data_IF_532957368460
#
_entry.id   IF_532957368460
#
_cell.length_a   1.000
_cell.length_b   1.000
_cell.length_c   1.000
_cell.angle_alpha   90.00
_cell.angle_beta   90.00
_cell.angle_gamma   90.00
#
_symmetry.space_group_name_H-M   'P 1'
#
loop_
_entity.id
_entity.type
_entity.pdbx_description
1 polymer ?
#
# COMPACT_ATOMS: atom_id res chain seq x y z
N UNK A 1 -18.11 17.74 54.69
CA UNK A 1 -18.01 16.29 53.78
C UNK A 1 -16.80 15.71 53.99
N UNK A 2 -16.83 14.82 54.58
CA UNK A 2 -15.48 14.15 55.55
C UNK A 2 -14.62 13.17 54.27
N UNK A 3 -13.52 13.32 54.68
CA UNK A 3 -12.64 12.88 53.06
C UNK A 3 -11.75 11.97 53.86
N UNK A 4 -12.09 11.01 54.49
CA UNK A 4 -11.77 9.88 55.61
C UNK A 4 -11.72 8.56 55.21
N UNK A 5 -11.77 7.87 53.40
CA UNK A 5 -12.35 6.85 53.40
C UNK A 5 -11.55 6.19 51.82
N UNK A 6 -10.58 6.54 51.85
CA UNK A 6 -8.99 5.54 51.32
C UNK A 6 -8.23 5.22 51.86
N UNK A 7 -8.00 4.45 52.67
CA UNK A 7 -7.09 3.84 53.11
C UNK A 7 -6.82 2.49 52.23
N UNK A 8 -5.63 2.78 51.57
CA UNK A 8 -4.82 1.82 50.86
C UNK A 8 -4.87 0.91 52.08
N UNK A 9 -5.25 -0.26 51.88
CA UNK A 9 -4.71 -1.62 52.49
C UNK A 9 -3.51 -2.25 51.58
N UNK A 10 -2.53 -2.33 52.03
CA UNK A 10 -1.01 -3.24 51.37
C UNK A 10 -1.30 -4.59 51.17
N UNK A 11 -1.32 -4.95 50.03
CA UNK A 11 -1.53 -6.02 49.99
C UNK A 11 -0.74 -6.99 51.08
N UNK A 12 -1.16 -8.52 51.32
CA UNK A 12 -0.20 -9.60 52.07
C UNK A 12 0.96 -10.06 51.02
N UNK A 13 1.73 -10.14 52.08
CA UNK A 13 3.20 -10.40 51.21
C UNK A 13 3.05 -11.82 51.06
N UNK A 14 2.75 -12.10 50.07
CA UNK A 14 2.82 -13.22 48.78
C UNK A 14 3.68 -12.86 47.84
N UNK A 15 4.49 -13.74 47.54
CA UNK A 15 5.55 -14.12 46.81
C UNK A 15 5.07 -12.82 45.37
N UNK A 16 6.20 -12.19 45.13
CA UNK A 16 5.85 -11.52 44.18
C UNK A 16 5.80 -11.74 42.53
N UNK A 17 4.58 -11.85 42.21
CA UNK A 17 4.71 -12.36 40.56
C UNK A 17 5.31 -11.59 39.95
N UNK A 18 6.23 -12.40 39.27
CA UNK A 18 7.05 -11.52 38.36
C UNK A 18 6.75 -10.53 37.71
N UNK A 19 7.31 -9.46 37.73
CA UNK A 19 6.57 -8.23 36.46
C UNK A 19 6.01 -8.75 35.31
N UNK A 20 5.28 -8.56 35.06
CA UNK A 20 4.57 -8.99 33.50
C UNK A 20 5.44 -8.50 32.83
N UNK A 21 5.52 -9.90 31.72
CA UNK A 21 6.36 -9.59 30.63
C UNK A 21 6.00 -8.74 29.73
N UNK A 22 7.21 -7.65 29.02
CA UNK A 22 6.87 -6.97 28.06
C UNK A 22 6.02 -7.97 27.09
N UNK A 23 4.60 -7.12 26.80
CA UNK A 23 3.66 -7.29 25.75
C UNK A 23 4.74 -7.84 24.27
N UNK A 24 5.37 -6.89 24.08
CA UNK A 24 6.35 -7.59 22.94
C UNK A 24 7.74 -7.82 23.48
N UNK A 25 8.99 -9.12 23.37
CA UNK A 25 10.06 -9.23 22.90
C UNK A 25 10.70 -9.81 21.82
N UNK A 26 11.57 -9.00 21.77
CA UNK A 26 12.29 -8.98 19.98
C UNK A 26 12.77 -10.27 20.31
N UNK A 27 12.99 -11.40 20.70
CA UNK A 27 14.09 -12.32 20.71
C UNK A 27 12.87 -13.39 19.95
N UNK A 28 13.39 -13.76 18.88
CA UNK A 28 13.36 -15.05 18.66
C UNK A 28 12.25 -15.50 17.76
N UNK A 29 11.33 -14.38 16.71
CA UNK A 29 10.31 -15.28 16.08
C UNK A 29 10.01 -15.56 14.74
N UNK A 30 10.56 -16.56 14.08
CA UNK A 30 9.70 -16.73 12.75
C UNK A 30 8.69 -17.89 13.06
N UNK A 31 7.57 -17.62 13.03
CA UNK A 31 6.50 -18.23 12.83
C UNK A 31 5.37 -17.54 11.59
N UNK A 32 4.98 -18.33 10.73
CA UNK A 32 4.19 -17.64 9.64
C UNK A 32 2.93 -16.66 10.22
N UNK A 33 2.43 -15.50 9.72
CA UNK A 33 1.24 -15.37 10.08
C UNK A 33 0.89 -15.47 8.42
N UNK A 34 -0.73 -15.70 8.42
CA UNK A 34 -1.49 -16.09 7.00
C UNK A 34 -1.59 -14.61 6.35
N UNK A 35 -0.87 -13.91 6.53
CA UNK A 35 -0.67 -12.71 5.61
C UNK A 35 -0.23 -12.33 4.45
N UNK A 36 -0.25 -13.48 3.50
CA UNK A 36 1.27 -14.12 2.88
C UNK A 36 2.52 -13.61 3.40
N UNK A 37 3.59 -14.16 3.28
CA UNK A 37 4.69 -13.56 3.63
C UNK A 37 5.08 -12.45 3.80
N UNK A 38 5.02 -12.03 5.14
CA UNK A 38 5.84 -11.03 5.59
C UNK A 38 6.91 -10.14 5.06
N UNK A 39 8.07 -10.96 5.20
CA UNK A 39 9.13 -11.09 3.95
C UNK A 39 9.19 -10.00 2.70
N UNK A 40 8.73 -10.05 1.67
CA UNK A 40 8.39 -9.33 0.40
C UNK A 40 7.36 -7.98 0.45
N UNK A 41 6.81 -8.06 1.90
CA UNK A 41 5.75 -7.17 1.81
C UNK A 41 6.26 -5.74 2.80
N UNK A 42 7.08 -5.93 3.72
CA UNK A 42 7.91 -4.75 4.25
C UNK A 42 8.65 -4.07 3.16
N UNK A 43 9.27 -5.06 2.66
CA UNK A 43 9.80 -3.88 1.26
C UNK A 43 9.17 -3.62 -0.10
N UNK A 44 7.88 -3.30 -0.28
CA UNK A 44 7.58 -2.53 -0.99
C UNK A 44 7.38 -0.94 -0.57
N UNK A 45 7.37 -0.39 -2.14
CA UNK A 45 8.52 1.28 -2.00
C UNK A 45 6.57 1.59 -2.20
N UNK A 46 6.35 2.27 -0.91
CA UNK A 46 5.24 3.13 -1.20
C UNK A 46 5.42 4.33 -1.82
N UNK A 47 6.50 4.65 -1.58
CA UNK A 47 6.74 6.12 -2.42
C UNK A 47 6.46 6.03 -4.08
N UNK A 48 6.56 4.73 -4.61
CA UNK A 48 6.03 4.59 -5.98
C UNK A 48 4.83 5.27 -6.30
N UNK A 49 3.74 4.65 -5.65
CA UNK A 49 2.78 5.28 -5.84
C UNK A 49 2.48 6.66 -5.83
N UNK A 50 2.36 7.46 -4.91
CA UNK A 50 2.67 8.74 -4.81
C UNK A 50 3.32 9.53 -6.21
N UNK A 51 4.35 8.69 -6.41
CA UNK A 51 5.74 9.46 -7.54
C UNK A 51 4.22 9.05 -8.90
N UNK A 52 3.55 7.72 -9.01
CA UNK A 52 2.86 7.67 -10.33
C UNK A 52 1.98 8.56 -10.21
N UNK A 53 0.93 8.69 -9.03
CA UNK A 53 -0.05 9.23 -8.92
C UNK A 53 0.34 11.08 -9.62
N UNK A 54 1.12 11.70 -9.67
CA UNK A 54 1.81 12.89 -9.49
C UNK A 54 1.58 13.13 -11.44
N UNK A 55 1.95 11.90 -12.53
CA UNK A 55 1.54 11.78 -13.80
C UNK A 55 0.19 11.02 -14.20
N UNK A 56 -1.04 10.91 -13.36
CA UNK A 56 -2.16 10.48 -13.15
C UNK A 56 -2.97 11.05 -14.75
N UNK A 57 -2.95 12.69 -14.70
CA UNK A 57 -2.95 12.92 -15.92
C UNK A 57 -2.81 13.12 -17.08
N UNK A 58 -0.95 12.34 -17.58
CA UNK A 58 -0.39 12.32 -18.14
C UNK A 58 -0.50 10.61 -18.61
N UNK A 59 0.03 10.03 -17.70
CA UNK A 59 0.43 8.54 -17.71
C UNK A 59 -0.82 7.79 -17.63
N UNK A 60 -2.25 7.84 -16.77
CA UNK A 60 -3.64 7.52 -16.31
C UNK A 60 -3.17 6.64 -15.38
N UNK A 61 -4.34 5.81 -15.25
CA UNK A 61 -3.80 5.23 -13.87
C UNK A 61 -3.39 3.53 -13.88
N UNK A 62 -3.23 3.36 -15.18
CA UNK A 62 -2.29 1.59 -15.60
C UNK A 62 -1.11 1.80 -14.95
N UNK A 63 -0.01 2.50 -14.88
CA UNK A 63 1.24 2.03 -14.05
C UNK A 63 1.07 1.95 -12.70
N UNK A 64 -0.40 2.27 -11.86
CA UNK A 64 -0.81 2.41 -10.73
C UNK A 64 -1.07 0.88 -10.27
N UNK A 65 -2.24 0.78 -11.03
CA UNK A 65 -2.40 -1.11 -11.49
C UNK A 65 -1.56 -2.03 -11.75
N UNK A 66 -0.55 -1.75 -12.36
CA UNK A 66 0.49 -2.56 -12.56
C UNK A 66 1.08 -2.67 -11.45
N UNK A 67 1.64 -1.21 -11.06
CA UNK A 67 2.38 -1.40 -9.74
C UNK A 67 1.62 -2.58 -8.29
N UNK A 68 0.61 -2.15 -8.66
CA UNK A 68 -0.07 -2.89 -7.11
C UNK A 68 -0.53 -4.07 -7.51
N UNK A 69 -0.39 -4.79 -8.88
CA UNK A 69 -0.76 -6.63 -9.14
C UNK A 69 0.70 -6.51 -8.96
N UNK A 70 1.71 -6.30 -8.81
CA UNK A 70 3.23 -6.80 -9.08
C UNK A 70 3.16 -6.73 -7.74
N UNK A 71 2.79 -5.93 -7.03
CA UNK A 71 3.17 -5.76 -5.44
C UNK A 71 2.30 -6.85 -4.75
N UNK A 72 1.25 -6.85 -5.32
CA UNK A 72 -0.21 -8.15 -4.50
C UNK A 72 0.24 -9.36 -5.18
N UNK A 73 0.93 -9.67 -6.29
CA UNK A 73 1.58 -11.30 -6.75
C UNK A 73 2.67 -11.51 -5.87
N UNK A 74 3.65 -10.78 -5.20
CA UNK A 74 4.49 -11.20 -4.53
C UNK A 74 3.62 -11.94 -3.11
N UNK A 75 2.43 -11.58 -2.68
CA UNK A 75 1.87 -12.06 -1.64
C UNK A 75 1.13 -13.07 -2.28
N UNK A 76 1.12 -14.28 -0.88
CA UNK A 76 0.74 -14.88 -1.00
C UNK A 76 -0.96 -15.23 -0.98
N UNK A 77 -1.54 -14.31 -1.50
CA UNK A 77 -3.28 -14.18 -2.02
C UNK A 77 -3.86 -15.06 -3.06
N UNK A 78 -4.67 -15.79 -2.25
CA UNK A 78 -5.28 -16.91 -3.02
C UNK A 78 -6.16 -15.97 -4.10
N UNK A 79 -6.45 -15.22 -4.06
CA UNK A 79 -7.65 -14.09 -5.30
C UNK A 79 -6.07 -13.64 -6.15
N UNK A 80 -5.29 -13.29 -6.25
CA UNK A 80 -4.36 -13.18 -6.94
C UNK A 80 -3.42 -14.39 -7.63
N UNK A 81 -3.17 -15.21 -6.87
CA UNK A 81 -2.49 -16.38 -7.64
C UNK A 81 -2.55 -16.54 -8.46
N UNK A 82 -4.41 -17.06 -8.96
CA UNK A 82 -5.32 -16.93 -10.25
C UNK A 82 -5.82 -16.24 -11.46
N UNK A 83 -5.48 -15.07 -10.59
CA UNK A 83 -5.69 -13.68 -11.58
C UNK A 83 -4.37 -13.12 -12.60
N UNK A 84 -4.69 -13.12 -13.43
CA UNK A 84 -3.82 -12.14 -14.82
C UNK A 84 -3.89 -10.75 -14.55
N UNK A 85 -2.51 -10.81 -15.53
CA UNK A 85 -2.95 -9.14 -15.27
C UNK A 85 -3.76 -8.50 -16.16
N UNK A 86 -4.54 -8.94 -17.36
CA UNK A 86 -5.56 -8.83 -17.98
C UNK A 86 -6.65 -8.72 -17.14
N UNK A 87 -7.32 -9.82 -16.22
CA UNK A 87 -7.92 -9.67 -15.91
C UNK A 87 -8.04 -8.55 -13.95
N UNK A 88 -6.57 -8.63 -13.62
CA UNK A 88 -6.84 -7.31 -12.84
C UNK A 88 -7.19 -6.15 -13.22
N UNK A 89 -6.47 -6.25 -14.23
CA UNK A 89 -6.83 -4.91 -15.24
C UNK A 89 -8.04 -4.18 -15.33
N UNK A 90 -8.61 -5.52 -15.76
CA UNK A 90 -10.42 -5.27 -15.78
C UNK A 90 -10.90 -4.51 -14.65
N UNK A 91 -10.95 -5.27 -13.84
CA UNK A 91 -11.93 -5.00 -12.55
C UNK A 91 -11.01 -4.06 -12.06
N UNK A 92 -10.17 -3.98 -12.26
CA UNK A 92 -9.47 -1.91 -11.74
C UNK A 92 -9.83 -0.94 -12.59
N UNK A 93 -10.05 -1.41 -13.85
CA UNK A 93 -10.91 -0.41 -14.99
C UNK A 93 -11.67 -0.24 -14.30
N UNK A 94 -12.81 -0.95 -14.27
CA UNK A 94 -13.87 -0.75 -13.72
C UNK A 94 -13.67 -0.44 -12.30
N UNK A 95 -13.20 -0.51 -11.05
CA UNK A 95 -13.10 0.08 -10.08
C UNK A 95 -12.56 1.76 -9.56
N UNK A 96 -11.46 1.82 -10.56
CA UNK A 96 -11.32 3.17 -11.12
C UNK A 96 -12.23 4.34 -11.75
N UNK A 97 -12.92 3.37 -12.58
CA UNK A 97 -13.57 4.49 -13.45
C UNK A 97 -14.47 4.93 -12.51
N UNK A 98 -15.44 4.89 -11.31
CA UNK A 98 -15.66 5.41 -10.24
C UNK A 98 -15.20 5.97 -8.98
N UNK A 99 -13.93 6.38 -9.58
CA UNK A 99 -12.90 6.62 -8.06
C UNK A 99 -12.81 8.47 -8.74
N UNK A 100 -12.93 9.90 -8.51
CA UNK A 100 -12.49 10.75 -9.17
C UNK A 100 -10.93 10.86 -9.05
N UNK A 101 -10.30 11.17 -10.13
CA UNK A 101 -8.86 11.23 -10.22
C UNK A 101 -7.89 11.84 -8.97
N UNK A 102 -8.84 13.00 -8.37
CA UNK A 102 -8.57 14.19 -7.29
C UNK A 102 -8.69 12.74 -5.80
N UNK A 103 -9.30 12.15 -6.14
CA UNK A 103 -9.44 11.59 -4.54
C UNK A 103 -8.45 10.36 -4.82
N UNK A 104 -7.91 9.78 -6.13
CA UNK A 104 -6.99 8.64 -6.10
C UNK A 104 -5.77 9.44 -5.91
N UNK A 105 -5.52 10.50 -6.34
CA UNK A 105 -4.53 11.43 -5.93
C UNK A 105 -4.63 11.55 -4.54
N UNK A 106 -5.11 11.88 -3.66
CA UNK A 106 -5.19 12.20 -2.19
C UNK A 106 -5.04 10.50 -1.34
N UNK A 107 -5.68 9.59 -1.69
CA UNK A 107 -5.72 8.23 -1.46
C UNK A 107 -3.67 8.03 -1.56
N UNK A 108 -3.20 7.96 -2.62
CA UNK A 108 -1.49 7.86 -2.49
C UNK A 108 -1.26 8.72 -2.27
N UNK A 109 -1.25 9.94 -1.69
CA UNK A 109 -0.62 10.90 -0.94
C UNK A 109 -0.97 10.94 0.52
N UNK A 110 -2.03 10.22 1.25
CA UNK A 110 -2.85 9.54 2.20
C UNK A 110 -3.66 11.03 2.80
N UNK A 111 -3.63 12.37 2.78
CA UNK A 111 -4.77 13.12 2.91
C UNK A 111 -5.62 13.56 2.39
N UNK A 112 -6.43 12.38 2.14
CA UNK A 112 -7.97 12.69 1.75
C UNK A 112 -8.65 13.95 2.31
N UNK A 113 -8.30 13.98 3.92
CA UNK A 113 -9.44 14.90 4.33
C UNK A 113 -9.02 16.20 4.63
N UNK A 114 -7.57 16.72 4.29
CA UNK A 114 -7.19 18.15 3.83
C UNK A 114 -7.21 18.33 2.03
N UNK A 115 -7.62 17.23 1.60
CA UNK A 115 -7.59 17.61 0.22
C UNK A 115 -9.24 17.68 0.06
N UNK A 116 -10.24 17.42 0.89
CA UNK A 116 -11.38 17.37 0.34
C UNK A 116 -11.63 18.76 1.22
N UNK A 117 -11.24 19.20 2.37
CA UNK A 117 -11.30 21.18 3.03
C UNK A 117 -11.46 21.71 1.98
N UNK A 118 -9.68 21.53 1.16
CA UNK A 118 -9.55 22.55 0.14
C UNK A 118 -10.03 22.82 -1.25
N UNK A 119 -10.83 21.60 -1.22
CA UNK A 119 -11.73 21.11 -2.93
C UNK A 119 -13.11 21.47 -2.22
N UNK A 120 -13.91 22.17 -2.64
CA UNK A 120 -15.51 22.05 -2.47
C UNK A 120 -16.01 21.36 -3.73
N UNK A 121 -15.38 21.03 -4.62
CA UNK A 121 -16.13 20.03 -5.69
C UNK A 121 -15.92 18.80 -4.99
N UNK A 122 -14.76 18.54 -4.88
CA UNK A 122 -14.31 17.06 -4.54
C UNK A 122 -14.95 16.79 -2.98
N UNK A 123 -15.41 17.67 -2.09
CA UNK A 123 -16.01 17.54 -0.69
C UNK A 123 -17.69 16.96 -0.93
N UNK A 124 -18.13 17.41 -1.84
CA UNK A 124 -19.35 17.32 -2.72
C UNK A 124 -19.58 15.98 -3.09
N UNK A 125 -18.77 15.76 -4.06
CA UNK A 125 -18.55 14.32 -5.11
C UNK A 125 -18.33 12.84 -3.23
N UNK A 126 -17.47 13.32 -2.55
CA UNK A 126 -17.06 11.99 -1.50
C UNK A 126 -18.84 12.74 -0.53
N UNK A 127 -19.16 13.22 -0.73
CA UNK A 127 -20.47 13.26 0.15
C UNK A 127 -21.57 12.72 -0.49
N UNK A 128 -21.36 12.83 -2.11
CA UNK A 128 -22.44 11.98 -2.75
C UNK A 128 -22.51 10.61 -2.67
N UNK A 129 -21.30 10.00 -2.75
CA UNK A 129 -20.85 8.77 -2.36
C UNK A 129 -21.28 7.93 -1.03
N UNK A 130 -20.91 9.00 -0.13
CA UNK A 130 -21.67 8.75 0.92
C UNK A 130 -23.50 8.44 1.30
N UNK A 131 -23.40 9.61 0.78
CA UNK A 131 -25.25 9.49 0.53
C UNK A 131 -26.01 8.34 0.02
N UNK A 132 -24.79 7.51 -1.26
CA UNK A 132 -25.28 6.77 -1.99
C UNK A 132 -24.87 4.79 -1.19
N UNK A 133 -24.09 5.25 -0.08
CA UNK A 133 -23.45 4.01 0.41
C UNK A 133 -24.39 3.11 1.99
N UNK A 134 -25.76 3.55 1.53
CA UNK A 134 -26.67 2.82 2.27
C UNK A 134 -27.68 2.20 1.46
N UNK A 135 -27.62 2.21 0.19
CA UNK A 135 -27.90 1.46 -0.79
C UNK A 135 -26.83 0.85 -1.95
N UNK A 136 -26.00 1.31 -2.04
CA UNK A 136 -24.97 0.57 -2.93
C UNK A 136 -23.69 -0.21 -2.53
N UNK A 137 -23.26 -0.84 -2.86
CA UNK A 137 -22.04 -1.41 -2.29
C UNK A 137 -21.06 -0.70 -2.56
N UNK A 138 -19.73 -0.05 -1.56
CA UNK A 138 -18.75 0.78 -1.58
C UNK A 138 -17.97 0.17 -0.88
N UNK A 139 -16.10 0.58 -1.38
CA UNK A 139 -15.26 1.02 -1.00
C UNK A 139 -15.17 1.88 -0.21
N UNK A 140 -14.77 2.04 1.33
CA UNK A 140 -14.46 3.31 2.24
C UNK A 140 -13.14 2.96 2.70
N UNK A 141 -12.92 4.05 3.06
CA UNK A 141 -11.30 4.51 3.73
C UNK A 141 -11.51 5.42 4.94
N UNK A 142 -10.94 4.65 6.12
CA UNK A 142 -11.01 5.40 7.38
C UNK A 142 -9.19 6.05 7.54
N UNK A 143 -9.68 7.25 8.07
CA UNK A 143 -7.92 8.41 7.69
C UNK A 143 -8.12 8.23 9.60
N UNK A 144 -7.01 8.03 10.02
CA UNK A 144 -6.54 9.16 11.21
C UNK A 144 -5.89 10.33 10.88
N UNK A 145 -6.07 11.34 11.43
CA UNK A 145 -5.37 12.73 11.09
C UNK A 145 -5.36 13.00 12.26
N UNK A 146 -3.47 13.94 12.54
CA UNK A 146 -3.45 14.42 13.77
C UNK A 146 -2.54 15.62 13.42
N UNK A 147 -2.04 16.44 14.16
CA UNK A 147 -1.45 18.07 13.77
C UNK A 147 -0.11 17.48 13.54
N UNK A 148 0.49 16.54 14.05
CA UNK A 148 1.80 15.77 14.35
C UNK A 148 1.95 14.67 14.38
N UNK A 149 1.74 13.85 12.86
CA UNK A 149 1.42 12.75 12.91
C UNK A 149 2.67 11.92 12.63
N UNK A 150 3.36 12.56 12.64
CA UNK A 150 5.27 11.98 12.66
C UNK A 150 5.52 11.84 13.93
N UNK A 151 4.78 12.24 14.99
CA UNK A 151 5.10 12.47 16.49
C UNK A 151 4.14 11.68 17.03
N UNK A 152 3.02 11.27 16.29
CA UNK A 152 1.58 10.39 16.63
C UNK A 152 2.30 9.32 16.84
N UNK A 153 2.95 8.98 15.38
CA UNK A 153 3.59 7.04 14.60
C UNK A 153 4.51 6.97 15.51
N UNK A 154 5.55 7.92 15.87
CA UNK A 154 7.00 7.75 17.16
C UNK A 154 6.25 7.38 18.22
N UNK A 155 5.27 8.00 19.15
CA UNK A 155 5.05 8.07 20.53
C UNK A 155 4.07 6.60 20.24
N UNK A 156 3.54 5.81 19.50
CA UNK A 156 2.49 4.79 19.25
C UNK A 156 4.10 3.65 18.88
N UNK A 157 4.65 4.02 18.52
CA UNK A 157 5.95 3.12 18.29
C UNK A 157 6.44 2.84 19.92
N UNK A 158 6.66 3.98 20.08
CA UNK A 158 7.59 3.95 21.59
C UNK A 158 6.34 3.25 23.11
N UNK A 159 5.36 3.50 22.69
CA UNK A 159 4.44 2.89 23.02
C UNK A 159 4.21 1.25 23.48
N UNK A 160 4.25 1.05 22.25
CA UNK A 160 4.09 -0.43 21.90
C UNK A 160 5.67 -1.25 22.16
N UNK A 161 6.62 -0.84 21.65
CA UNK A 161 8.14 -1.43 21.74
C UNK A 161 8.30 -1.98 23.28
N UNK A 162 8.10 -1.31 24.37
CA UNK A 162 8.58 -1.19 25.57
C UNK A 162 8.77 -0.87 26.78
N UNK A 163 7.68 0.31 27.01
CA UNK A 163 7.23 1.55 28.14
C UNK A 163 5.94 1.70 28.59
N UNK A 164 5.42 0.88 28.40
CA UNK A 164 4.22 0.75 28.94
C UNK A 164 3.78 0.28 30.67
N UNK A 165 3.40 0.94 31.48
CA UNK A 165 3.38 0.05 32.80
C UNK A 165 2.61 -0.85 33.28
N UNK A 166 2.56 -1.76 33.93
CA UNK A 166 0.60 -2.83 34.42
C UNK A 166 0.10 -1.59 34.13
N UNK A 167 0.16 -0.46 34.76
CA UNK A 167 -1.07 0.42 35.21
C UNK A 167 -1.88 1.39 33.74
N UNK A 168 -0.87 1.60 32.75
CA UNK A 168 -1.00 2.09 31.50
C UNK A 168 -1.94 0.66 30.46
N UNK A 169 -1.10 -0.30 30.97
CA UNK A 169 -1.89 -1.29 30.55
C UNK A 169 -3.17 -1.30 30.85
N UNK A 170 -3.39 -1.22 31.92
CA UNK A 170 -4.93 -1.74 32.78
C UNK A 170 -5.81 -0.46 32.12
N UNK A 171 -5.20 0.35 32.26
CA UNK A 171 -6.21 1.95 31.69
C UNK A 171 -6.79 1.49 30.44
N UNK A 172 -5.79 1.13 29.68
CA UNK A 172 -6.04 0.84 27.95
C UNK A 172 -7.32 -0.42 27.60
N UNK A 173 -6.85 -1.65 28.38
CA UNK A 173 -7.81 -2.60 28.41
C UNK A 173 -9.14 -2.25 29.68
N UNK A 174 -9.20 -1.57 30.64
CA UNK A 174 -10.05 -1.47 31.23
C UNK A 174 -10.94 -0.19 30.74
N UNK A 175 -10.67 0.96 29.65
CA UNK A 175 -11.87 1.28 28.89
C UNK A 175 -12.11 0.68 27.98
N UNK A 176 -11.48 -0.40 27.34
CA UNK A 176 -12.37 -1.61 26.63
C UNK A 176 -13.16 -2.03 27.18
N UNK A 177 -12.97 -2.39 28.41
CA UNK A 177 -14.02 -3.76 28.93
C UNK A 177 -13.92 -3.57 30.72
N UNK A 178 -15.08 -1.97 31.01
CA UNK A 178 -15.23 -1.82 32.17
C UNK A 178 -14.75 -2.77 33.41
N UNK A 179 -15.05 -4.11 32.76
CA UNK A 179 -15.05 -4.71 34.06
C UNK A 179 -13.67 -5.57 33.88
N UNK A 180 -12.84 -5.22 33.21
CA UNK A 180 -11.24 -5.79 33.56
C UNK A 180 -10.52 -5.20 34.25
N UNK A 181 -9.81 -5.99 35.54
CA UNK A 181 -8.83 -5.51 36.74
C UNK A 181 -7.71 -5.81 36.20
N UNK A 182 -7.15 -4.94 37.07
CA UNK A 182 -5.77 -4.63 37.23
C UNK A 182 -4.93 -6.02 37.60
N UNK A 183 -5.65 -7.02 38.21
CA UNK A 183 -5.33 -8.74 38.34
C UNK A 183 -5.50 -8.81 37.27
N UNK A 184 -6.08 -9.31 36.09
CA UNK A 184 -5.73 -10.07 34.76
C UNK A 184 -4.86 -9.28 33.95
N UNK A 185 -4.64 -7.53 34.44
CA UNK A 185 -3.55 -7.08 33.55
C UNK A 185 -2.11 -7.66 34.35
N UNK A 186 -2.20 -7.90 35.72
CA UNK A 186 -0.71 -8.46 36.37
C UNK A 186 -0.40 -9.86 36.10
N UNK A 187 -1.39 -10.61 35.72
CA UNK A 187 -1.96 -11.67 35.30
C UNK A 187 -1.54 -12.00 34.11
N UNK A 188 -0.70 -11.09 33.35
CA UNK A 188 -0.23 -11.29 31.50
C UNK A 188 -1.47 -10.93 30.49
N UNK A 189 -3.05 -11.00 31.03
CA UNK A 189 -3.82 -11.08 30.02
C UNK A 189 -3.66 -10.11 29.60
N UNK A 190 -4.49 -9.50 28.50
CA UNK A 190 -4.60 -8.27 27.57
C UNK A 190 -6.01 -8.13 26.72
N UNK A 191 -6.51 -7.39 27.04
CA UNK A 191 -8.26 -7.61 26.25
C UNK A 191 -8.08 -7.55 24.84
N UNK A 192 -7.58 -6.56 24.13
CA UNK A 192 -6.93 -6.65 22.82
C UNK A 192 -6.54 -7.75 21.85
N UNK A 193 -4.99 -8.35 22.78
CA UNK A 193 -4.50 -9.24 22.17
C UNK A 193 -4.48 -10.52 23.01
N UNK A 194 -5.59 -10.48 23.64
CA UNK A 194 -6.33 -12.42 24.11
C UNK A 194 -6.56 -12.69 23.08
N UNK A 195 -6.04 -14.62 22.82
CA UNK A 195 -6.96 -15.65 22.26
C UNK A 195 -7.77 -16.28 23.14
N UNK A 196 -8.35 -17.33 22.14
CA UNK A 196 -9.42 -17.75 22.48
C UNK A 196 -9.97 -18.27 23.87
N UNK A 197 -8.31 -18.64 24.34
CA UNK A 197 -7.90 -19.55 25.92
C UNK A 197 -7.50 -18.75 27.10
N UNK A 198 -7.50 -17.26 26.64
CA UNK A 198 -7.18 -15.93 27.67
C UNK A 198 -5.63 -15.72 27.73
N UNK A 199 -4.83 -16.59 26.68
CA UNK A 199 -3.06 -16.40 26.79
C UNK A 199 -3.30 -15.00 25.72
N UNK A 200 -2.28 -14.46 25.43
CA UNK A 200 -1.72 -13.23 24.78
C UNK A 200 -1.85 -14.63 23.10
N UNK A 201 -2.14 -13.94 22.44
CA UNK A 201 -2.46 -14.31 21.17
C UNK A 201 -0.67 -14.03 20.34
N UNK A 202 -0.02 -14.89 19.91
CA UNK A 202 1.09 -14.98 18.81
C UNK A 202 1.11 -14.26 17.47
N UNK A 203 0.23 -14.19 17.55
CA UNK A 203 -0.10 -13.80 15.56
C UNK A 203 -0.83 -12.12 16.04
N UNK A 204 -1.46 -11.51 17.13
CA UNK A 204 -1.50 -9.92 17.74
C UNK A 204 -0.49 -9.73 18.08
N UNK A 205 0.13 -10.13 18.22
CA UNK A 205 1.93 -9.82 18.97
C UNK A 205 2.35 -9.21 17.87
N UNK A 206 2.78 -10.52 17.07
CA UNK A 206 3.54 -9.62 15.43
C UNK A 206 2.78 -9.21 14.81
N UNK A 207 1.91 -8.75 14.98
CA UNK A 207 0.67 -7.80 13.93
C UNK A 207 1.30 -6.45 14.73
N UNK A 208 1.51 -5.88 15.81
CA UNK A 208 1.37 -5.00 16.92
C UNK A 208 3.07 -4.55 16.58
N UNK A 209 4.37 -5.86 16.85
CA UNK A 209 5.73 -5.60 16.45
C UNK A 209 5.60 -5.21 14.81
N UNK A 210 5.12 -5.60 13.69
CA UNK A 210 5.29 -4.86 12.57
C UNK A 210 4.65 -3.69 12.48
N UNK A 211 3.65 -3.14 12.72
CA UNK A 211 3.18 -1.93 12.76
C UNK A 211 3.86 -1.39 13.80
N UNK A 212 4.51 -1.17 14.80
CA UNK A 212 5.47 -0.95 15.85
C UNK A 212 6.71 -0.25 15.07
N UNK A 213 6.90 -1.46 13.97
CA UNK A 213 8.27 -1.02 13.37
C UNK A 213 8.03 -0.06 12.11
N UNK A 214 7.26 -0.49 11.32
CA UNK A 214 6.77 0.43 10.39
C UNK A 214 6.49 2.03 10.33
N UNK A 215 5.97 2.12 12.36
CA UNK A 215 5.68 3.08 12.40
C UNK A 215 6.94 4.11 12.24
N UNK A 216 8.04 3.61 13.26
CA UNK A 216 9.09 4.02 13.48
C UNK A 216 10.01 4.03 11.62
N UNK A 217 9.80 3.66 11.47
CA UNK A 217 10.72 3.88 9.86
C UNK A 217 9.96 4.58 9.17
N UNK A 218 8.36 5.13 9.15
CA UNK A 218 7.94 6.37 8.92
C UNK A 218 8.10 7.31 9.65
N UNK A 219 8.51 7.79 11.00
CA UNK A 219 8.86 8.70 11.76
C UNK A 219 10.21 9.09 11.16
N UNK A 220 10.92 8.16 11.01
CA UNK A 220 12.30 8.40 10.06
C UNK A 220 12.53 8.78 8.63
N UNK A 221 11.85 8.13 8.02
CA UNK A 221 11.59 8.96 6.55
C UNK A 221 11.27 10.25 6.85
N UNK A 222 10.11 10.59 7.30
CA UNK A 222 9.42 11.85 7.63
C UNK A 222 10.73 12.82 8.02
N UNK A 223 11.06 12.71 9.09
CA UNK A 223 12.06 13.81 9.51
C UNK A 223 13.57 13.56 8.72
N UNK A 224 14.23 12.43 7.97
CA UNK A 224 14.81 12.89 6.79
C UNK A 224 14.27 13.67 5.77
N UNK A 225 13.50 13.63 5.24
CA UNK A 225 12.42 14.02 3.91
C UNK A 225 12.13 15.50 4.76
N UNK A 226 12.25 16.20 6.01
CA UNK A 226 11.98 16.82 6.95
C UNK A 226 9.90 17.17 6.46
N UNK A 227 9.76 15.80 6.43
CA UNK A 227 8.11 16.06 5.99
C UNK A 227 7.44 16.31 7.68
N UNK A 228 6.82 17.02 8.10
CA UNK A 228 6.01 17.33 9.14
C UNK A 228 4.44 16.90 9.12
N UNK A 229 4.02 15.96 7.33
CA UNK A 229 3.00 15.20 7.37
C UNK A 229 3.40 14.03 6.71
N UNK A 230 2.76 12.87 7.00
CA UNK A 230 3.37 11.65 6.60
C UNK A 230 2.25 10.84 6.56
N UNK A 231 2.12 10.62 5.14
CA UNK A 231 0.41 9.84 4.95
C UNK A 231 -0.40 8.58 5.47
N UNK A 232 -0.08 8.46 6.81
CA UNK A 232 -0.15 6.77 7.62
C UNK A 232 -1.34 6.69 8.18
N UNK A 233 -1.55 5.17 8.60
CA UNK A 233 -2.91 4.99 9.55
C UNK A 233 -4.47 5.35 8.75
N UNK A 234 -4.20 4.34 7.89
CA UNK A 234 -5.19 4.55 6.91
C UNK A 234 -5.65 2.81 6.72
N UNK A 235 -7.13 2.34 6.65
CA UNK A 235 -7.99 1.12 6.61
C UNK A 235 -8.88 1.30 5.26
N UNK A 236 -8.74 0.47 4.69
CA UNK A 236 -9.45 0.20 3.05
C UNK A 236 -10.11 -1.15 3.34
N UNK A 237 -11.76 -0.96 3.35
CA UNK A 237 -12.54 -2.28 3.24
C UNK A 237 -13.72 -1.96 2.28
N UNK A 238 -14.36 -2.55 2.24
CA UNK A 238 -15.69 -2.86 1.17
C UNK A 238 -16.70 -3.35 2.13
N UNK A 239 -18.57 -2.61 2.17
CA UNK A 239 -19.79 -3.33 2.23
C UNK A 239 -20.69 -2.96 1.42
N UNK A 240 -21.44 -4.19 1.07
CA UNK A 240 -22.73 -3.72 0.76
C UNK A 240 -23.46 -2.84 1.30
N UNK A 241 -23.02 -2.27 2.29
CA UNK A 241 -23.59 -1.03 2.95
C UNK A 241 -22.49 -0.27 4.42
N UNK A 242 -21.90 0.13 3.46
CA UNK A 242 -20.89 1.66 4.22
C UNK A 242 -21.63 2.97 5.36
N UNK A 243 -22.38 2.40 5.17
CA UNK A 243 -22.93 3.11 6.60
C UNK A 243 -23.28 2.46 7.75
N UNK A 244 -23.64 1.48 7.70
CA UNK A 244 -24.00 0.24 8.32
C UNK A 244 -22.32 0.09 8.92
N UNK A 245 -21.24 -0.11 7.81
CA UNK A 245 -19.96 -0.69 8.12
C UNK A 245 -19.62 0.82 8.91
N UNK A 246 -19.61 1.95 8.54
CA UNK A 246 -19.08 3.32 9.60
C UNK A 246 -19.77 3.10 11.10
N UNK A 247 -20.78 3.31 11.03
CA UNK A 247 -21.18 2.86 12.28
C UNK A 247 -20.99 1.74 13.35
N UNK A 248 -20.61 0.48 12.81
CA UNK A 248 -20.05 -0.47 13.60
C UNK A 248 -18.77 0.28 14.07
N UNK A 249 -17.96 1.01 12.86
CA UNK A 249 -16.07 1.59 13.38
C UNK A 249 -16.52 2.72 14.39
N UNK A 250 -17.36 3.65 14.23
CA UNK A 250 -18.02 4.70 15.18
C UNK A 250 -18.57 3.59 16.78
N UNK A 251 -18.84 2.82 16.44
CA UNK A 251 -19.55 2.19 17.75
C UNK A 251 -18.38 1.11 18.44
N UNK A 252 -17.43 1.24 18.11
CA UNK A 252 -16.03 0.20 18.52
C UNK A 252 -16.94 -1.22 18.64
N UNK A 253 -17.84 -1.91 17.56
CA UNK A 253 -18.25 -3.13 17.46
C UNK A 253 -17.34 -3.62 15.92
N UNK A 254 -16.39 -3.01 15.70
CA UNK A 254 -15.67 -3.76 14.33
C UNK A 254 -14.92 -4.42 14.77
N UNK A 255 -14.09 -5.35 14.04
CA UNK A 255 -13.25 -6.57 14.06
C UNK A 255 -12.00 -6.11 14.10
N UNK A 256 -12.11 -4.48 13.10
CA UNK A 256 -10.51 -4.34 12.96
C UNK A 256 -9.59 -3.73 14.36
N UNK A 257 -9.67 -5.16 15.25
CA UNK A 257 -8.58 -4.78 16.55
C UNK A 257 -7.50 -3.73 16.90
N UNK A 258 -6.63 -3.19 15.78
CA UNK A 258 -5.62 -3.06 16.10
C UNK A 258 -6.12 -1.60 15.67
N UNK A 259 -6.94 -0.82 15.13
CA UNK A 259 -7.88 0.13 15.03
C UNK A 259 -8.05 1.00 16.42
N UNK A 260 -9.29 -0.38 16.87
CA UNK A 260 -9.97 -0.01 18.16
C UNK A 260 -8.51 0.02 19.44
N UNK A 261 -7.61 -0.64 19.48
CA UNK A 261 -6.78 -1.02 20.50
C UNK A 261 -5.56 0.57 19.89
N UNK A 262 -5.58 0.75 18.64
CA UNK A 262 -5.39 2.35 18.91
C UNK A 262 -5.75 3.81 19.37
N UNK A 263 -7.17 3.36 18.96
CA UNK A 263 -7.62 4.55 19.38
C UNK A 263 -7.51 4.37 21.37
N UNK A 264 -8.20 3.52 21.49
CA UNK A 264 -8.01 3.76 23.28
C UNK A 264 -6.42 3.99 23.82
N UNK A 265 -5.64 3.61 23.39
CA UNK A 265 -3.84 4.24 23.60
C UNK A 265 -4.11 5.54 23.61
N UNK A 266 -4.88 6.18 22.27
CA UNK A 266 -4.79 7.75 22.22
C UNK A 266 -5.82 8.72 23.48
N UNK A 267 -6.99 7.78 23.56
CA UNK A 267 -7.82 8.04 24.69
C UNK A 267 -7.33 7.97 26.09
N UNK A 268 -6.34 6.90 26.46
CA UNK A 268 -5.61 6.91 27.80
C UNK A 268 -4.57 7.92 28.24
N UNK A 269 -3.71 7.90 26.83
CA UNK A 269 -2.69 9.22 27.45
C UNK A 269 -2.44 10.21 27.41
N UNK A 270 -2.73 11.40 28.07
CA UNK A 270 -3.07 12.75 28.54
C UNK A 270 -2.24 13.32 27.73
N UNK A 271 -0.83 13.11 27.25
CA UNK A 271 0.30 13.83 26.27
C UNK A 271 0.28 13.35 25.05
N UNK A 272 -0.77 12.70 24.10
CA UNK A 272 -1.30 12.03 22.75
C UNK A 272 -1.81 13.09 22.38
N UNK A 273 -1.46 14.32 21.28
CA UNK A 273 -2.26 15.07 20.49
C UNK A 273 -3.89 14.29 19.66
N UNK A 274 -4.45 14.81 20.63
CA UNK A 274 -6.05 14.55 19.76
C UNK A 274 -5.85 14.07 18.09
N UNK A 275 -6.34 12.99 18.06
CA UNK A 275 -6.80 12.31 16.56
C UNK A 275 -8.19 11.95 16.51
N UNK A 276 -8.58 12.30 15.06
CA UNK A 276 -9.53 12.79 14.86
C UNK A 276 -9.44 11.68 13.60
N UNK A 277 -10.73 10.53 13.23
CA UNK A 277 -10.84 9.28 12.14
C UNK A 277 -11.94 9.95 11.56
N UNK A 278 -11.62 10.00 10.46
CA UNK A 278 -12.54 10.09 9.13
C UNK A 278 -12.76 9.35 8.52
N UNK A 279 -14.28 8.88 7.58
CA UNK A 279 -14.51 7.65 7.38
C UNK A 279 -14.98 8.52 5.81
N UNK A 280 -13.87 8.13 4.76
CA UNK A 280 -14.82 8.42 3.56
C UNK A 280 -15.34 7.19 2.61
N UNK A 281 -16.29 7.46 1.63
CA UNK A 281 -16.81 6.52 0.77
C UNK A 281 -15.65 6.77 -0.50
N UNK A 282 -15.25 5.84 -0.86
CA UNK A 282 -14.11 6.47 -1.85
C UNK A 282 -14.47 5.82 -3.64
N UNK A 283 -15.11 4.82 -3.60
CA UNK A 283 -15.15 3.91 -4.80
C UNK A 283 -16.71 3.36 -4.34
N UNK A 284 -17.42 3.31 -5.56
CA UNK A 284 -18.58 2.90 -5.94
C UNK A 284 -18.73 1.81 -6.64
N UNK A 285 -18.86 0.02 -6.04
CA UNK A 285 -18.47 -1.18 -6.69
C UNK A 285 -19.95 -1.08 -7.60
N UNK A 286 -19.82 -1.43 -8.80
CA UNK A 286 -20.50 -2.24 -9.83
C UNK A 286 -20.81 -3.40 -9.80
N UNK A 287 -20.36 -4.58 -9.24
CA UNK A 287 -20.46 -5.92 -9.49
C UNK A 287 -19.40 -6.67 -8.48
N UNK A 288 -20.09 -7.40 -8.20
CA UNK A 288 -19.40 -8.39 -6.71
C UNK A 288 -18.07 -8.79 -6.99
N UNK A 289 -17.94 -9.16 -8.14
CA UNK A 289 -16.36 -9.50 -8.20
C UNK A 289 -14.80 -8.21 -8.35
N UNK A 290 -15.71 -7.26 -8.32
CA UNK A 290 -15.15 -6.00 -8.60
C UNK A 290 -14.26 -5.76 -7.32
N UNK A 291 -15.35 -6.19 -6.19
CA UNK A 291 -15.46 -5.47 -4.65
C UNK A 291 -13.85 -5.91 -4.26
N UNK A 292 -13.50 -7.38 -4.29
CA UNK A 292 -12.14 -7.80 -3.89
C UNK A 292 -10.40 -7.53 -4.44
N UNK A 293 -10.94 -6.98 -5.76
CA UNK A 293 -9.66 -6.13 -6.20
C UNK A 293 -9.98 -4.48 -6.17
N UNK A 294 -10.82 -3.81 -6.00
CA UNK A 294 -10.87 -2.43 -5.78
C UNK A 294 -10.38 -2.66 -4.34
N UNK A 295 -10.26 -3.58 -3.07
CA UNK A 295 -10.04 -3.33 -1.85
C UNK A 295 -8.75 -3.32 -1.93
N UNK A 296 -7.96 -4.42 -2.36
CA UNK A 296 -6.52 -4.61 -2.44
C UNK A 296 -6.02 -3.95 -3.20
N UNK A 297 -6.42 -2.97 -4.48
CA UNK A 297 -5.90 -2.00 -5.23
C UNK A 297 -5.81 -1.00 -4.36
N UNK A 298 -7.10 -0.57 -3.52
CA UNK A 298 -7.16 0.93 -2.85
C UNK A 298 -6.61 0.37 -1.26
N UNK A 299 -6.13 -0.26 -0.80
CA UNK A 299 -5.14 -0.90 0.46
C UNK A 299 -3.44 -0.47 -0.08
N UNK A 300 -3.78 -1.33 -1.24
CA UNK A 300 -1.80 -0.66 -1.81
C UNK A 300 -2.01 0.44 -1.82
N UNK A 301 -2.43 1.46 -2.34
CA UNK A 301 -2.18 2.52 -3.11
C UNK A 301 -2.35 3.65 -1.98
N UNK A 302 -3.47 3.60 -0.52
CA UNK A 302 -3.46 4.05 0.55
C UNK A 302 -2.45 3.50 1.65
N UNK A 303 -1.36 2.49 1.07
CA UNK A 303 -0.42 2.13 2.00
C UNK A 303 -1.32 1.47 3.81
N UNK A 304 -2.51 0.98 3.39
CA UNK A 304 -3.32 0.78 4.95
C UNK A 304 -3.29 -0.44 5.22
N UNK A 305 -2.44 -1.72 5.23
CA UNK A 305 -1.94 -2.25 5.27
C UNK A 305 -0.63 -2.00 6.74
N UNK A 306 -1.07 -2.79 7.75
CA UNK A 306 -0.08 -2.76 9.32
C UNK A 306 1.52 -3.16 9.04
N UNK A 307 1.72 -3.64 8.54
CA UNK A 307 3.58 -3.67 8.48
C UNK A 307 3.86 -2.84 7.35
N UNK A 308 3.07 -1.74 6.70
CA UNK A 308 3.12 -0.73 5.96
C UNK A 308 2.87 0.52 6.90
N UNK A 309 2.18 0.69 7.95
CA UNK A 309 1.89 1.78 9.20
C UNK A 309 0.08 2.10 8.98
N UNK A 310 -0.51 1.00 8.22
CA UNK A 310 -2.20 1.36 8.35
C UNK A 310 -2.84 0.37 9.58
N UNK A 311 -4.39 0.08 9.03
CA UNK A 311 -4.87 -0.34 10.07
C UNK A 311 -5.39 -1.89 9.18
N UNK A 312 -5.26 -1.95 7.98
CA UNK A 312 -5.50 -3.41 7.58
C UNK A 312 -4.86 -4.75 8.13
N UNK A 313 -4.92 -5.94 8.90
CA UNK A 313 -4.20 -6.97 9.20
C UNK A 313 -4.29 -7.76 8.25
N UNK A 314 -5.98 -8.39 7.89
CA UNK A 314 -5.55 -9.45 6.51
C UNK A 314 -5.74 -9.28 5.44
N UNK A 315 -5.15 -10.40 4.78
CA UNK A 315 -5.13 -9.82 3.26
C UNK A 315 -6.82 -9.17 2.78
N UNK A 316 -6.50 -7.75 2.01
CA UNK A 316 -7.77 -7.75 1.51
C UNK A 316 -8.44 -8.11 0.20
N UNK A 317 -9.40 -8.25 -0.64
CA UNK A 317 -9.82 -9.37 -1.21
C UNK A 317 -10.40 -10.62 -0.74
N UNK A 318 -9.65 -11.16 0.13
CA UNK A 318 -9.86 -12.48 0.74
C UNK A 318 -10.97 -13.35 1.13
N UNK A 319 -12.13 -11.68 1.00
CA UNK A 319 -13.39 -12.54 1.47
C UNK A 319 -14.83 -11.61 1.18
N UNK A 320 -15.29 -11.95 0.24
CA UNK A 320 -16.84 -11.61 -0.65
C UNK A 320 -17.92 -11.03 0.41
N UNK A 321 -17.53 -12.17 1.66
CA UNK A 321 -18.57 -12.32 2.49
C UNK A 321 -19.65 -10.94 2.57
N UNK A 322 -18.88 -9.72 2.90
CA UNK A 322 -19.41 -8.44 2.69
C UNK A 322 -20.07 -7.67 1.59
N UNK A 323 -20.06 -8.63 0.53
CA UNK A 323 -21.14 -7.86 -0.63
C UNK A 323 -22.26 -9.23 -1.29
N UNK A 324 -21.83 -10.79 -0.48
CA UNK A 324 -22.74 -11.63 -0.84
C UNK A 324 -24.31 -11.22 0.00
N UNK A 325 -25.13 -11.12 -1.08
CA UNK A 325 -26.56 -10.81 -1.29
C UNK A 325 -27.30 -12.66 -1.02
N UNK A 326 -27.00 -13.06 -0.37
CA UNK A 326 -27.26 -14.42 0.21
C UNK A 326 -28.49 -15.06 -0.09
N UNK A 327 -29.46 -14.08 0.45
CA UNK A 327 -30.66 -13.95 0.55
C UNK A 327 -31.53 -13.82 -0.44
N UNK A 328 -31.02 -13.26 -1.59
CA UNK A 328 -31.75 -13.25 -2.88
C UNK A 328 -31.32 -14.45 -3.99
N UNK A 329 -32.91 -14.27 -4.65
CA UNK A 329 -32.38 -15.40 -5.71
C UNK A 329 -31.11 -14.70 -6.81
N UNK A 330 -31.22 -15.40 -7.94
CA UNK A 330 -29.58 -14.96 -8.26
C UNK A 330 -30.48 -14.12 -9.71
N UNK A 331 -31.81 -14.07 -9.88
CA UNK A 331 -32.03 -12.68 -10.61
C UNK A 331 -32.29 -11.35 -10.21
N UNK A 332 -32.50 -11.58 -8.74
CA UNK A 332 -32.55 -9.78 -7.65
C UNK A 332 -31.35 -9.56 -7.55
N UNK A 333 -30.24 -10.81 -7.30
CA UNK A 333 -28.92 -10.44 -6.97
C UNK A 333 -28.55 -9.49 -8.28
N UNK A 334 -28.83 -10.31 -9.36
CA UNK A 334 -28.25 -9.64 -11.09
C UNK A 334 -29.05 -8.19 -11.20
N UNK A 335 -29.90 -7.85 -10.75
CA UNK A 335 -31.19 -6.96 -10.82
C UNK A 335 -30.37 -5.62 -10.02
N UNK A 336 -29.83 -5.94 -8.98
CA UNK A 336 -29.25 -5.20 -7.49
C UNK A 336 -27.90 -4.84 -8.23
N UNK A 337 -27.25 -5.66 -8.88
CA UNK A 337 -25.73 -5.53 -8.92
C UNK A 337 -25.87 -4.11 -10.78
N UNK A 338 -27.00 -4.51 -11.87
CA UNK A 338 -27.63 -4.10 -12.96
C UNK A 338 -27.96 -2.70 -12.26
N UNK A 339 -28.83 -2.17 -11.37
CA UNK A 339 -29.46 -1.15 -11.09
C UNK A 339 -27.88 -0.61 -10.16
N UNK A 340 -26.88 -0.81 -9.48
CA UNK A 340 -25.86 -0.37 -9.02
C UNK A 340 -24.38 0.10 -9.86
N UNK A 341 -24.56 -0.85 -11.24
CA UNK A 341 -23.62 -0.41 -12.35
C UNK A 341 -24.42 0.53 -13.27
N UNK A 342 -25.47 0.96 -13.35
CA UNK A 342 -26.34 1.65 -13.77
C UNK A 342 -26.31 3.57 -13.20
N UNK A 343 -26.22 3.54 -11.89
CA UNK A 343 -26.51 4.32 -11.33
C UNK A 343 -24.75 5.03 -11.38
N UNK A 344 -23.49 4.09 -10.78
CA UNK A 344 -22.25 4.53 -11.44
C UNK A 344 -21.89 5.15 -12.50
N UNK A 345 -22.53 4.41 -13.80
CA UNK A 345 -22.76 5.01 -15.20
C UNK A 345 -23.05 6.82 -15.22
N UNK A 346 -24.04 6.73 -14.43
CA UNK A 346 -25.37 7.82 -15.05
C UNK A 346 -24.90 9.04 -13.99
N UNK A 347 -24.48 8.85 -12.88
CA UNK A 347 -24.43 9.55 -11.95
C UNK A 347 -23.02 9.94 -11.27
N UNK A 348 -21.97 9.44 -11.93
CA UNK A 348 -20.43 9.77 -11.65
C UNK A 348 -20.03 10.20 -13.10
N UNK A 349 -18.38 10.80 -13.21
CA UNK A 349 -17.58 10.93 -14.95
C UNK A 349 -18.19 9.06 -15.13
N UNK A 350 -18.08 7.97 -14.97
CA UNK A 350 -17.57 6.78 -15.21
C UNK A 350 -16.80 6.84 -16.43
N UNK A 351 -18.01 7.66 -17.46
CA UNK A 351 -17.57 7.32 -18.95
C UNK A 351 -16.62 8.13 -19.42
N UNK A 352 -16.81 9.40 -18.37
CA UNK A 352 -15.68 10.48 -19.16
C UNK A 352 -14.48 9.92 -18.68
N UNK A 353 -14.05 9.44 -17.37
CA UNK A 353 -12.83 8.71 -16.79
C UNK A 353 -12.44 7.57 -17.77
N UNK A 354 -13.49 6.89 -18.06
CA UNK A 354 -12.55 5.81 -18.79
C UNK A 354 -11.97 6.41 -19.97
N UNK A 355 -12.52 7.11 -20.95
CA UNK A 355 -12.29 7.75 -22.15
C UNK A 355 -11.13 8.58 -21.74
N UNK A 356 -10.79 9.23 -20.74
CA UNK A 356 -9.49 9.88 -20.35
C UNK A 356 -8.24 8.70 -20.22
N UNK A 357 -8.38 7.67 -19.31
CA UNK A 357 -7.79 6.90 -19.35
C UNK A 357 -7.14 6.22 -20.51
N UNK A 358 -8.44 5.77 -21.38
CA UNK A 358 -7.85 5.40 -22.85
C UNK A 358 -6.73 5.88 -23.46
N UNK A 359 -7.05 7.29 -23.56
CA UNK A 359 -6.33 8.33 -24.16
C UNK A 359 -5.10 8.42 -23.09
N UNK A 360 -4.55 8.36 -22.03
CA UNK A 360 -3.65 8.13 -21.73
C UNK A 360 -2.83 7.03 -21.49
N UNK A 361 -3.00 6.34 -21.61
CA UNK A 361 -2.88 4.90 -22.00
C UNK A 361 -2.10 4.63 -23.67
N UNK A 362 -2.77 5.17 -24.57
CA UNK A 362 -1.77 5.31 -25.89
C UNK A 362 -1.16 6.72 -26.10
N UNK A 363 -1.08 7.65 -25.41
CA UNK A 363 -0.42 8.16 -25.51
C UNK A 363 1.28 7.84 -24.85
N UNK A 364 0.80 6.89 -23.86
CA UNK A 364 1.81 6.04 -23.02
C UNK A 364 2.72 5.24 -23.42
N UNK A 365 1.67 4.68 -24.55
CA UNK A 365 2.21 3.22 -25.36
C UNK A 365 3.34 4.46 -26.20
N UNK A 366 2.65 5.36 -27.16
CA UNK A 366 3.25 6.35 -28.22
C UNK A 366 4.77 6.92 -27.91
N UNK A 367 4.58 7.45 -25.91
CA UNK A 367 5.84 7.92 -25.72
C UNK A 367 7.11 6.80 -25.57
N UNK A 368 6.52 5.47 -24.94
CA UNK A 368 7.34 4.43 -24.50
C UNK A 368 7.83 3.68 -26.24
N UNK A 369 7.35 3.68 -27.24
CA UNK A 369 7.75 3.53 -27.86
C UNK A 369 8.69 4.66 -29.32
N UNK A 370 8.23 6.12 -28.89
CA UNK A 370 9.62 7.12 -29.09
C UNK A 370 10.84 6.89 -28.20
N UNK A 371 10.29 6.52 -27.11
CA UNK A 371 11.73 6.45 -26.35
C UNK A 371 12.51 5.29 -26.75
N UNK A 372 12.09 3.98 -27.05
CA UNK A 372 12.61 2.87 -27.82
C UNK A 372 13.24 3.45 -29.10
N UNK A 373 12.60 3.97 -29.57
CA UNK A 373 12.95 4.28 -31.10
C UNK A 373 14.76 5.18 -30.67
N UNK A 374 14.12 6.22 -30.05
CA UNK A 374 15.56 6.70 -29.61
C UNK A 374 16.77 6.15 -28.87
N UNK A 375 16.69 5.19 -27.91
CA UNK A 375 17.71 4.39 -27.88
C UNK A 375 18.10 3.71 -28.70
N UNK A 376 17.40 2.76 -30.07
CA UNK A 376 18.21 2.36 -30.80
C UNK A 376 18.77 3.16 -31.52
N UNK A 377 18.43 4.45 -32.25
CA UNK A 377 18.85 5.43 -33.10
C UNK A 377 20.40 6.15 -32.17
N UNK A 378 20.18 6.07 -31.09
CA UNK A 378 21.80 6.46 -30.44
C UNK A 378 22.38 4.82 -30.27
N UNK A 379 22.51 4.36 -30.41
CA UNK A 379 23.05 2.62 -30.22
C UNK A 379 23.45 2.27 -31.55
N UNK A 380 22.68 2.56 -32.78
CA UNK A 380 22.92 2.80 -34.14
C UNK A 380 24.24 3.95 -34.34
N UNK A 381 23.94 5.02 -33.88
CA UNK A 381 25.03 6.19 -34.08
C UNK A 381 26.22 5.63 -33.37
N UNK A 382 26.63 5.37 -32.04
CA UNK A 382 27.42 4.40 -31.04
C UNK A 382 28.08 3.71 -32.27
N UNK A 383 27.73 2.64 -33.12
CA UNK A 383 27.87 1.45 -33.46
C UNK A 383 28.70 1.60 -35.15
N UNK A 384 28.16 2.89 -35.44
CA UNK A 384 28.64 3.94 -36.47
C UNK A 384 30.04 4.41 -36.35
N UNK A 385 30.12 5.58 -35.09
CA UNK A 385 31.36 6.01 -34.66
C UNK A 385 32.31 4.52 -33.97
N UNK A 386 32.14 3.58 -33.71
CA UNK A 386 32.91 2.58 -33.72
C UNK A 386 33.37 2.12 -34.49
N UNK A 387 32.68 2.31 -36.00
CA UNK A 387 32.94 1.21 -37.25
C UNK A 387 34.40 2.43 -37.75
N UNK A 388 33.57 3.75 -38.05
CA UNK A 388 34.55 4.90 -38.46
C UNK A 388 35.90 5.14 -37.64
N UNK A 389 35.63 4.59 -36.21
CA UNK A 389 37.06 4.51 -36.00
C UNK A 389 37.76 3.86 -35.85
N UNK A 390 37.23 2.36 -36.00
CA UNK A 390 38.17 1.10 -36.99
C UNK A 390 38.52 1.53 -38.09
N UNK A 391 38.17 1.67 -38.91
CA UNK A 391 38.08 2.60 -40.73
C UNK A 391 39.06 3.02 -40.13
N UNK A 392 39.20 4.38 -39.74
CA UNK A 392 40.81 5.40 -39.65
C UNK A 392 42.00 4.38 -38.90
N UNK A 393 41.66 3.25 -37.99
CA UNK A 393 42.90 2.92 -37.61
C UNK A 393 43.38 1.94 -38.45
N UNK A 394 42.42 1.12 -39.44
CA UNK A 394 42.82 0.68 -40.26
C UNK A 394 43.87 1.39 -41.47
N UNK A 395 43.38 2.16 -41.64
CA UNK A 395 43.66 3.03 -42.52
C UNK A 395 45.37 3.65 -42.30
N UNK A 396 45.55 3.76 -40.92
CA UNK A 396 46.38 4.02 -40.51
C UNK A 396 47.96 2.52 -40.26
N UNK A 397 47.03 1.68 -40.29
CA UNK A 397 47.87 0.35 -40.62
C UNK A 397 48.35 0.23 -41.30
N UNK A 398 47.30 0.33 -42.80
CA UNK A 398 47.91 0.76 -44.20
C UNK A 398 48.45 1.35 -44.68
N UNK A 399 49.24 2.15 -43.84
CA UNK A 399 49.73 3.12 -44.63
C UNK A 399 51.35 2.83 -44.03
N UNK A 400 51.06 2.25 -42.97
CA UNK A 400 52.61 1.40 -41.96
C UNK A 400 53.04 0.00 -42.52
N UNK A 401 52.43 -0.66 -42.93
CA UNK A 401 52.24 -1.85 -44.11
C UNK A 401 53.20 -1.91 -45.24
N UNK A 402 54.20 -2.46 -45.52
CA UNK A 402 55.18 -2.56 -46.66
C UNK A 402 54.56 -3.98 -46.98
N UNK A 403 53.69 -4.74 -47.67
CA UNK A 403 53.15 -5.93 -47.61
C UNK A 403 54.05 -6.63 -48.23
N UNK A 404 55.40 -6.39 -48.97
CA UNK A 404 56.36 -7.51 -49.71
C UNK A 404 57.24 -7.73 -48.30
N UNK A 405 57.21 -6.60 -48.11
CA UNK A 405 58.24 -6.94 -46.42
C UNK A 405 57.65 -7.66 -45.02
N UNK A 406 56.70 -7.75 -45.30
CA UNK A 406 55.85 -8.57 -43.94
C UNK A 406 55.22 -9.72 -44.26
N UNK A 407 55.18 -10.19 -45.90
CA UNK A 407 54.92 -11.72 -46.23
C UNK A 407 55.94 -12.30 -45.86
N UNK A 408 57.00 -11.76 -45.78
CA UNK A 408 58.75 -12.31 -45.73
C UNK A 408 58.88 -12.54 -44.33
N UNK A 409 58.41 -11.29 -43.26
CA UNK A 409 59.68 -10.84 -41.65
C UNK A 409 58.01 -11.15 -41.24
N UNK A 410 57.16 -11.28 -41.10
CA UNK A 410 55.95 -10.66 -40.46
C UNK A 410 54.62 -11.73 -40.79
N UNK A 411 54.62 -13.02 -41.07
CA UNK A 411 53.64 -13.22 -41.84
C UNK A 411 51.86 -13.69 -40.96
N UNK A 412 52.59 -13.66 -39.25
CA UNK A 412 51.61 -14.26 -38.47
C UNK A 412 50.23 -13.01 -38.46
N UNK A 413 51.16 -11.69 -38.21
CA UNK A 413 51.08 -10.53 -38.40
C UNK A 413 50.27 -9.89 -39.59
N UNK A 414 50.20 -10.33 -40.29
CA UNK A 414 49.61 -9.91 -41.58
C UNK A 414 48.42 -10.79 -41.61
N UNK A 415 48.25 -11.58 -41.34
CA UNK A 415 47.38 -12.61 -41.32
C UNK A 415 46.02 -12.14 -40.34
N UNK A 416 46.60 -11.12 -39.11
CA UNK A 416 46.03 -10.68 -38.39
C UNK A 416 45.41 -9.76 -38.91
N UNK A 417 46.12 -8.82 -39.25
CA UNK A 417 45.52 -7.52 -40.19
C UNK A 417 44.74 -7.96 -41.51
N UNK A 418 44.69 -9.04 -41.40
CA UNK A 418 43.79 -9.44 -43.34
C UNK A 418 42.05 -9.62 -41.99
N UNK A 419 42.60 -10.05 -40.90
CA UNK A 419 41.23 -10.80 -40.66
C UNK A 419 40.68 -9.63 -39.35
N UNK A 420 41.26 -8.79 -39.22
CA UNK A 420 40.90 -7.28 -38.86
C UNK A 420 40.02 -6.50 -40.02
N UNK A 421 40.80 -6.56 -41.22
CA UNK A 421 40.29 -5.96 -42.68
C UNK A 421 38.77 -6.24 -42.87
N UNK A 422 38.96 -7.80 -42.72
CA UNK A 422 37.41 -8.57 -43.20
C UNK A 422 36.90 -8.16 -42.10
N UNK A 423 36.77 -8.12 -40.66
CA UNK A 423 36.08 -8.06 -39.47
C UNK A 423 35.12 -6.56 -39.72
N UNK A 424 36.03 -5.37 -40.43
CA UNK A 424 35.70 -3.85 -40.55
C UNK A 424 35.08 -4.38 -41.95
N UNK A 425 35.08 -4.82 -42.75
CA UNK A 425 34.17 -5.21 -43.73
C UNK A 425 32.78 -5.67 -43.89
N UNK A 426 32.85 -6.66 -42.58
CA UNK A 426 31.96 -7.24 -42.94
C UNK A 426 30.44 -6.18 -41.32
N UNK A 427 31.55 -5.49 -40.65
CA UNK A 427 30.52 -4.90 -39.59
C UNK A 427 30.06 -3.63 -40.52
N UNK A 428 30.86 -3.08 -41.09
CA UNK A 428 30.56 -1.77 -42.19
C UNK A 428 29.10 -2.10 -43.34
N UNK A 429 29.18 -3.52 -43.83
CA UNK A 429 28.52 -3.85 -44.73
C UNK A 429 26.72 -4.05 -44.02
N UNK A 430 26.99 -4.67 -42.82
CA UNK A 430 25.80 -4.88 -42.14
C UNK A 430 24.76 -3.64 -41.45
N UNK A 431 25.54 -2.33 -41.80
CA UNK A 431 25.13 -1.03 -41.91
C UNK A 431 24.74 -0.27 -43.16
N UNK A 432 24.57 -1.08 -44.13
CA UNK A 432 24.34 -0.10 -45.77
C UNK A 432 22.84 -0.77 -45.73
N UNK A 433 22.16 -1.89 -44.95
CA UNK A 433 21.15 -2.35 -45.72
C UNK A 433 20.07 -2.08 -44.79
#
# INVERSE_FOLDING_TARGET
MDDSRFRQQAPPSGEHAPPPQPVLTTAGFHVPIDAGDEKEQDQVDHSRYSRSALKLDEDGWLPLVQAAYEDEKRTKNTFIKDCDIDIWTYFADEALSTVEPAILKAICYGDLNATCKGDVGLSKIVQSYEDRSDTQATVYLHQMTAKDLALVALQYANALDTSYTSYQAYLIDHQADQNWLLADTDSGRRHFIEGSKGNVDNGKKRVLLGFSRALTRLADEATKENKTHIPFLQYVGYAIKGTQRKKQHDLLTSTSWLFLFTKYICATWKNFPPINMHNFTVCLITEEVVGPVAEMLLTRLARAYYFAGGFSIGQAGASMSSLRLAKLSQVDREKVWEENAQYAKSMTNYTQIQAKELASRKNLQKTDYEKIMRQRDDEIAQHKQKIAAMCDHLAEYRAQIDVALWEKEFPEELQEFRDFEKFVEEETNKFQD
#
